data_IF_293545040928
#
_entry.id   IF_293545040928
#
_cell.length_a   1.000
_cell.length_b   1.000
_cell.length_c   1.000
_cell.angle_alpha   90.00
_cell.angle_beta   90.00
_cell.angle_gamma   90.00
#
_symmetry.space_group_name_H-M   'P 1'
#
loop_
_entity.id
_entity.type
_entity.pdbx_description
1 polymer ?
#
# COMPACT_ATOMS: atom_id res chain seq x y z
N UNK A 1 -6.59 14.96 2.53
CA UNK A 1 -5.63 15.27 1.77
C UNK A 1 -4.49 14.10 1.75
N UNK A 2 -4.04 13.67 0.72
CA UNK A 2 -3.01 12.44 0.68
C UNK A 2 -1.50 13.08 1.93
N UNK A 3 -0.86 12.08 2.37
CA UNK A 3 0.28 12.29 2.90
C UNK A 3 1.41 12.51 2.10
N UNK A 4 2.51 12.84 2.45
CA UNK A 4 3.72 12.74 1.30
C UNK A 4 4.09 11.41 1.02
N UNK A 5 4.73 11.74 0.01
CA UNK A 5 5.22 10.04 -0.72
C UNK A 5 6.04 9.24 0.23
N UNK A 6 6.84 10.14 1.09
CA UNK A 6 7.97 9.69 2.36
C UNK A 6 7.07 8.73 3.60
N UNK A 7 6.02 9.24 3.75
CA UNK A 7 4.80 9.11 4.23
C UNK A 7 4.15 7.77 3.87
N UNK A 8 3.22 7.74 2.58
CA UNK A 8 2.74 6.61 1.80
C UNK A 8 3.69 5.55 2.14
N UNK A 9 4.64 5.94 0.98
CA UNK A 9 5.51 4.68 0.87
C UNK A 9 5.92 3.96 2.25
N UNK A 10 5.96 4.89 3.63
CA UNK A 10 6.09 4.08 4.99
C UNK A 10 4.68 3.33 5.24
N UNK A 11 3.76 3.77 5.00
CA UNK A 11 2.15 3.77 5.45
C UNK A 11 2.17 2.41 4.45
N UNK A 12 2.24 2.28 3.54
CA UNK A 12 2.00 1.02 2.35
C UNK A 12 2.51 -0.20 2.96
N UNK A 13 3.88 0.20 3.19
CA UNK A 13 5.24 -1.10 3.27
C UNK A 13 4.68 -1.88 4.78
N UNK A 14 3.99 -0.98 5.81
CA UNK A 14 3.08 -1.66 6.83
C UNK A 14 1.77 -2.03 6.67
N UNK A 15 0.74 -1.51 5.73
CA UNK A 15 -0.06 -2.44 5.15
C UNK A 15 0.56 -3.94 4.54
N UNK A 16 1.01 -3.61 3.55
CA UNK A 16 1.85 -5.40 3.01
C UNK A 16 2.45 -5.67 3.89
N UNK A 17 3.06 -5.71 5.02
CA UNK A 17 3.50 -6.39 5.91
C UNK A 17 2.02 -6.54 6.78
N UNK A 18 1.57 -6.31 7.96
CA UNK A 18 0.27 -6.61 8.21
C UNK A 18 -0.72 -7.86 7.31
N UNK A 19 -0.69 -7.19 5.83
CA UNK A 19 -1.68 -8.64 5.38
C UNK A 19 -0.68 -9.49 4.89
N UNK A 20 0.34 -9.38 4.81
CA UNK A 20 1.53 -10.78 4.97
C UNK A 20 1.42 -11.77 5.98
N UNK A 21 1.07 -10.39 7.00
CA UNK A 21 0.97 -11.88 8.33
C UNK A 21 -0.08 -12.27 8.62
N UNK A 22 -1.42 -11.35 8.38
CA UNK A 22 -3.03 -11.95 8.30
C UNK A 22 -3.56 -12.56 7.29
N UNK A 23 -3.18 -12.52 6.09
CA UNK A 23 -3.13 -13.22 5.37
C UNK A 23 -2.34 -13.79 4.31
N UNK A 24 -1.60 -15.13 4.61
CA UNK A 24 -0.40 -15.47 4.25
C UNK A 24 -0.69 -15.99 2.70
N UNK A 25 -1.98 -15.93 1.98
CA UNK A 25 -1.88 -16.46 0.90
C UNK A 25 -1.92 -15.09 -0.14
N UNK A 26 -1.83 -15.13 -1.33
CA UNK A 26 -1.20 -13.85 -1.93
C UNK A 26 -2.72 -13.37 -2.80
N UNK A 27 -3.47 -14.60 -2.93
CA UNK A 27 -4.54 -14.36 -3.45
C UNK A 27 -5.57 -13.62 -2.70
N UNK A 28 -5.06 -13.46 -1.72
CA UNK A 28 -6.43 -12.93 -0.44
C UNK A 28 -6.13 -11.76 -0.12
N UNK A 29 -4.54 -10.84 -0.44
CA UNK A 29 -3.83 -9.78 0.32
C UNK A 29 -4.96 -8.49 -0.34
N UNK A 30 -4.98 -7.54 0.58
CA UNK A 30 -5.83 -6.61 -0.47
C UNK A 30 -4.85 -5.45 -0.51
N UNK A 31 -3.72 -5.56 0.54
CA UNK A 31 -2.56 -4.51 0.29
C UNK A 31 -1.00 -5.45 -0.05
N UNK A 32 -0.62 -4.64 -0.85
CA UNK A 32 0.64 -5.27 -1.26
C UNK A 32 1.92 -4.30 -1.78
N UNK A 33 3.25 -4.41 -1.23
CA UNK A 33 3.92 -3.68 -1.49
C UNK A 33 5.53 -4.45 -2.68
N UNK A 34 5.90 -4.11 -3.72
CA UNK A 34 6.88 -4.60 -4.43
C UNK A 34 7.64 -3.54 -4.38
N UNK A 35 9.03 -3.35 -3.70
CA UNK A 35 10.30 -2.68 -3.85
C UNK A 35 11.20 -2.55 -4.47
N UNK A 36 10.71 -3.34 -5.54
CA UNK A 36 11.63 -4.06 -7.21
C UNK A 36 10.92 -4.10 -8.21
N UNK A 37 9.50 -2.80 -8.44
CA UNK A 37 8.67 -3.14 -9.60
C UNK A 37 9.70 -2.76 -10.37
N UNK A 38 10.79 -1.68 -10.64
CA UNK A 38 11.22 -1.91 -11.87
C UNK A 38 12.57 -0.74 -11.30
N UNK A 39 13.58 -0.82 -11.85
CA UNK A 39 14.37 0.08 -12.20
C UNK A 39 14.72 1.50 -11.09
N UNK A 40 14.81 1.59 -9.95
CA UNK A 40 14.66 2.42 -8.92
C UNK A 40 12.42 2.92 -8.95
N UNK A 41 12.11 1.99 -9.23
CA UNK A 41 10.52 2.08 -9.21
C UNK A 41 9.90 0.87 -7.92
N UNK A 42 8.92 1.44 -7.08
CA UNK A 42 8.61 0.97 -5.93
C UNK A 42 6.72 1.18 -6.16
N UNK A 43 6.28 -0.11 -5.94
CA UNK A 43 4.74 0.28 -6.18
C UNK A 43 4.21 -0.31 -5.18
N UNK A 44 3.07 0.59 -4.63
CA UNK A 44 1.67 -0.21 -3.64
C UNK A 44 0.53 -0.48 -4.40
N UNK A 45 -0.22 -1.50 -3.73
CA UNK A 45 -1.55 -1.49 -4.64
C UNK A 45 -2.59 -2.09 -3.15
N UNK A 46 -3.56 -1.30 -3.62
CA UNK A 46 -4.91 -2.17 -2.83
C UNK A 46 -5.76 -3.23 -3.90
N UNK A 47 -6.32 -3.61 -3.99
CA UNK A 47 -7.07 -4.31 -4.57
C UNK A 47 -8.26 -5.19 -3.78
N UNK A 48 -9.14 -5.14 -3.95
CA UNK A 48 -10.49 -5.94 -3.14
C UNK A 48 -10.98 -7.06 -3.97
N UNK A 49 -10.33 -7.65 -5.31
CA UNK A 49 -10.39 -8.93 -5.73
C UNK A 49 -11.65 -8.31 -6.53
N UNK A 50 -12.75 -7.41 -6.46
CA UNK A 50 -13.66 -6.85 -7.08
C UNK A 50 -13.03 -5.97 -8.53
N UNK A 51 -13.65 -4.01 -8.67
CA UNK A 51 -13.29 -3.33 -9.16
C UNK A 51 -12.20 -2.14 -8.69
N UNK A 52 -12.55 -2.35 -7.28
CA UNK A 52 -12.07 -1.36 -6.12
C UNK A 52 -10.51 -1.82 -6.38
N UNK A 53 -9.45 -0.61 -6.26
CA UNK A 53 -8.02 -0.60 -6.62
C UNK A 53 -7.46 0.81 -6.23
N UNK A 54 -6.48 0.59 -5.71
CA UNK A 54 -5.43 1.88 -5.99
C UNK A 54 -3.99 1.56 -6.24
N UNK A 55 -3.12 2.16 -6.62
CA UNK A 55 -1.94 2.04 -7.08
C UNK A 55 -1.04 3.48 -6.87
N UNK A 56 -0.14 3.25 -5.83
CA UNK A 56 0.68 4.10 -5.57
C UNK A 56 2.22 3.78 -6.50
N UNK A 57 2.86 4.64 -7.05
CA UNK A 57 3.72 4.61 -7.93
C UNK A 57 4.71 5.37 -7.28
N UNK A 58 6.34 4.82 -6.71
CA UNK A 58 7.53 6.04 -6.57
C UNK A 58 8.55 5.62 -7.38
N UNK A 59 8.85 6.60 -7.69
CA UNK A 59 10.49 6.47 -8.42
C UNK A 59 11.42 7.66 -7.83
N UNK A 60 12.38 7.24 -7.27
CA UNK A 60 13.24 8.79 -6.49
C UNK A 60 12.11 9.77 -6.00
N UNK A 61 12.21 10.70 -5.92
CA UNK A 61 11.36 11.78 -5.77
C UNK A 61 10.24 12.10 -6.14
N UNK A 62 10.17 11.22 -7.28
CA UNK A 62 8.49 10.97 -7.96
C UNK A 62 7.19 10.32 -7.38
N UNK A 63 6.04 10.63 -7.24
CA UNK A 63 5.30 9.76 -6.73
C UNK A 63 4.20 10.05 -7.63
N UNK A 64 3.13 9.04 -8.38
CA UNK A 64 1.69 9.29 -8.46
C UNK A 64 0.83 8.43 -7.99
N UNK A 65 -0.32 8.13 -8.26
CA UNK A 65 -1.49 7.57 -7.90
C UNK A 65 -2.61 7.49 -8.61
N UNK A 66 -3.00 5.76 -9.23
CA UNK A 66 -4.28 5.92 -9.77
C UNK A 66 -5.40 5.18 -8.41
N UNK A 67 -6.54 6.38 -8.67
CA UNK A 67 -7.76 4.83 -7.83
C UNK A 67 -8.83 4.94 -9.18
N UNK A 68 -9.46 3.29 -8.84
CA UNK A 68 -10.41 2.94 -8.90
C UNK A 68 -11.72 3.34 -7.79
N UNK A 69 -12.51 3.36 -7.88
CA UNK A 69 -13.53 3.48 -6.37
C UNK A 69 -15.13 3.18 -7.36
N UNK A 70 -15.66 2.03 -7.26
CA UNK A 70 -16.86 1.83 -8.44
C UNK A 70 -17.78 2.66 -8.16
N UNK A 71 -18.25 3.48 -7.02
CA UNK A 71 -19.01 4.49 -6.42
C UNK A 71 -18.67 5.80 -7.10
N UNK A 72 -17.30 5.78 -7.51
CA UNK A 72 -17.27 7.20 -7.93
C UNK A 72 -16.97 7.51 -9.42
N UNK A 73 -17.41 8.75 -9.99
CA UNK A 73 -17.51 8.81 -11.27
C UNK A 73 -15.68 9.10 -12.19
N UNK A 74 -15.80 8.11 -13.22
CA UNK A 74 -14.90 8.42 -13.72
C UNK A 74 -14.25 9.55 -14.29
N UNK A 75 -12.87 9.55 -13.83
CA UNK A 75 -11.98 11.29 -14.82
C UNK A 75 -12.70 12.14 -15.73
N UNK A 76 -13.66 12.88 -16.20
CA UNK A 76 -14.03 13.58 -17.31
C UNK A 76 -12.73 14.00 -18.21
N UNK A 77 -12.90 13.47 -19.35
CA UNK A 77 -11.39 14.09 -20.05
C UNK A 77 -9.87 13.27 -19.65
N UNK A 78 -10.54 12.32 -19.31
CA UNK A 78 -8.73 12.07 -18.58
C UNK A 78 -7.67 11.74 -19.95
N UNK A 79 -8.19 11.57 -21.39
CA UNK A 79 -7.24 11.78 -22.29
C UNK A 79 -6.14 13.07 -22.32
N UNK A 80 -7.24 14.15 -22.38
CA UNK A 80 -6.46 15.63 -22.33
C UNK A 80 -5.19 15.06 -20.90
N UNK A 81 -5.33 14.88 -19.60
CA UNK A 81 -4.78 15.37 -18.54
C UNK A 81 -3.68 14.36 -18.82
N UNK A 82 -4.04 13.04 -19.25
CA UNK A 82 -2.64 12.17 -19.96
C UNK A 82 -1.36 13.13 -20.99
N UNK A 83 -2.69 13.67 -21.66
CA UNK A 83 -1.76 13.94 -22.95
C UNK A 83 -1.00 15.46 -21.98
N UNK A 84 -1.43 16.21 -21.10
CA UNK A 84 -0.46 17.35 -20.12
C UNK A 84 0.20 16.89 -18.59
N UNK A 85 0.34 15.54 -18.85
CA UNK A 85 0.68 14.95 -17.60
C UNK A 85 2.69 15.30 -17.41
N UNK A 86 3.12 15.35 -16.90
CA UNK A 86 4.44 15.70 -16.69
C UNK A 86 5.32 14.66 -17.14
N UNK A 87 6.20 14.45 -18.39
CA UNK A 87 6.84 13.68 -18.59
C UNK A 87 8.32 12.71 -17.86
N UNK A 88 8.42 13.35 -16.25
CA UNK A 88 9.05 12.34 -15.48
C UNK A 88 7.75 11.11 -15.22
N UNK A 89 6.78 11.58 -15.27
CA UNK A 89 5.83 10.00 -15.23
C UNK A 89 5.36 9.37 -16.25
N UNK A 90 6.44 9.49 -17.24
CA UNK A 90 5.76 8.59 -18.19
C UNK A 90 6.07 6.98 -17.84
N UNK A 91 6.53 6.81 -17.30
CA UNK A 91 6.68 5.21 -16.56
C UNK A 91 5.31 4.80 -16.00
N UNK A 92 5.28 5.65 -14.87
CA UNK A 92 3.44 5.59 -14.44
C UNK A 92 2.21 5.38 -15.42
N UNK A 93 2.70 6.57 -16.38
CA UNK A 93 1.07 6.11 -17.36
C UNK A 93 1.18 5.20 -18.20
N UNK A 94 2.26 4.92 -18.41
CA UNK A 94 2.40 3.59 -19.85
C UNK A 94 2.68 2.50 -18.78
N UNK A 95 2.28 2.22 -17.75
CA UNK A 95 2.49 0.73 -17.18
C UNK A 95 1.13 0.17 -17.32
N UNK A 96 1.68 -0.52 -18.16
CA UNK A 96 0.58 -2.03 -18.43
C UNK A 96 -0.34 -2.31 -17.73
N UNK A 97 0.22 -2.71 -16.20
CA UNK A 97 -0.45 -3.04 -14.94
C UNK A 97 -1.55 -1.94 -14.35
N UNK A 98 -1.58 -0.82 -14.59
CA UNK A 98 -2.04 0.31 -13.67
C UNK A 98 -3.18 0.84 -14.64
N UNK A 99 -4.00 0.20 -16.13
CA UNK A 99 -5.00 0.37 -16.74
C UNK A 99 -5.56 1.78 -16.57
N UNK A 100 -5.08 2.95 -16.72
CA UNK A 100 -4.97 4.73 -16.53
C UNK A 100 -6.76 4.97 -16.73
N UNK A 101 -7.36 4.77 -18.07
CA UNK A 101 -8.40 4.91 -18.59
C UNK A 101 -9.24 5.24 -17.89
N UNK A 102 -9.51 4.02 -16.92
CA UNK A 102 -10.45 4.03 -16.02
C UNK A 102 -10.59 4.37 -15.06
N UNK A 103 -9.80 5.78 -14.30
CA UNK A 103 -9.65 6.28 -13.09
C UNK A 103 -10.55 7.12 -12.45
N UNK A 104 -11.03 6.84 -11.06
CA UNK A 104 -11.91 8.06 -10.74
C UNK A 104 -10.92 9.12 -10.01
N UNK A 105 -9.82 8.45 -9.64
CA UNK A 105 -8.80 9.59 -8.53
C UNK A 105 -7.42 8.96 -9.96
N UNK A 106 -6.47 10.11 -9.92
CA UNK A 106 -5.34 10.14 -11.01
C UNK A 106 -4.40 11.30 -10.03
N UNK A 107 -3.62 11.35 -9.97
CA UNK A 107 -2.42 12.35 -9.58
C UNK A 107 -1.23 12.22 -9.55
N UNK A 108 -0.47 13.04 -9.38
CA UNK A 108 0.71 13.06 -8.70
C UNK A 108 1.52 14.37 -8.11
N UNK A 109 2.44 13.45 -7.30
CA UNK A 109 3.45 14.90 -6.02
C UNK A 109 4.10 15.80 -6.77
N UNK A 110 3.79 17.00 -7.05
CA UNK A 110 4.51 18.45 -7.26
C UNK A 110 5.80 18.95 -7.16
N UNK A 111 6.57 17.94 -6.21
CA UNK A 111 7.16 18.50 -4.99
C UNK A 111 6.96 18.85 -3.68
N UNK A 112 5.56 19.78 -3.78
CA UNK A 112 5.38 20.57 -2.30
C UNK A 112 4.11 19.99 -2.02
N UNK A 113 2.98 19.74 -2.94
CA UNK A 113 1.85 19.02 -2.78
C UNK A 113 1.19 17.87 -3.81
N UNK A 114 -0.03 17.71 -3.76
CA UNK A 114 -0.84 16.67 -4.65
C UNK A 114 -1.05 17.68 -5.65
N UNK A 115 -0.67 16.82 -7.02
CA UNK A 115 -2.12 17.57 -8.30
C UNK A 115 -2.64 16.24 -8.41
N UNK A 116 -3.77 16.84 -8.19
CA UNK A 116 -5.25 15.65 -8.10
C UNK A 116 -6.49 16.06 -8.82
N UNK A 117 -6.60 14.95 -9.75
CA UNK A 117 -7.83 15.11 -10.62
C UNK A 117 -8.81 13.71 -10.54
N UNK A 118 -9.99 14.10 -10.51
CA UNK A 118 -11.12 13.31 -10.07
C UNK A 118 -12.09 14.36 -9.38
N UNK A 119 -13.16 13.56 -8.82
CA UNK A 119 -14.39 14.10 -7.66
C UNK A 119 -12.98 14.74 -6.24
N UNK A 120 -13.08 15.74 -5.56
CA UNK A 120 -12.30 16.01 -4.70
C UNK A 120 -13.62 17.06 -3.29
N UNK A 121 -14.80 16.47 -3.67
CA UNK A 121 -15.70 16.18 -2.59
C UNK A 121 -15.23 15.84 -1.01
N UNK A 122 -15.47 16.69 -0.32
CA UNK A 122 -15.34 16.06 1.45
C UNK A 122 -14.58 14.85 1.99
N UNK A 123 -15.77 13.89 0.94
CA UNK A 123 -15.57 12.62 1.42
C UNK A 123 -14.79 11.97 0.70
N UNK A 124 -13.15 11.66 0.36
CA UNK A 124 -12.19 11.40 0.05
C UNK A 124 -12.63 9.62 0.06
N UNK A 125 -12.09 9.39 -1.47
CA UNK A 125 -12.31 8.34 -1.73
C UNK A 125 -11.98 7.32 -0.67
N UNK A 126 -13.53 6.24 -0.01
CA UNK A 126 -13.17 5.83 0.77
C UNK A 126 -11.66 4.50 1.04
N UNK A 127 -11.23 4.35 0.17
CA UNK A 127 -10.39 3.13 0.42
C UNK A 127 -8.87 3.68 0.37
N UNK A 128 -9.04 4.83 0.41
CA UNK A 128 -7.59 5.62 0.13
C UNK A 128 -7.75 6.53 1.73
N UNK A 129 -8.38 5.87 2.61
CA UNK A 129 -8.65 6.18 4.64
C UNK A 129 -7.60 6.21 4.77
N UNK A 130 -7.26 4.44 4.65
CA UNK A 130 -6.32 3.55 5.54
C UNK A 130 -5.07 3.94 5.08
N UNK A 131 -4.54 5.29 4.15
CA UNK A 131 -3.28 6.02 3.95
C UNK A 131 -3.45 7.20 5.21
N UNK A 132 -4.47 7.28 5.92
CA UNK A 132 -4.06 8.05 7.10
C UNK A 132 -2.92 8.29 8.04
N UNK A 133 -2.46 7.04 8.24
CA UNK A 133 -1.04 6.67 8.80
C UNK A 133 -1.40 6.30 10.01
N UNK A 134 -2.73 5.74 10.77
CA UNK A 134 -3.08 5.94 11.32
C UNK A 134 -3.42 4.37 12.20
N UNK A 135 -3.10 4.00 13.37
CA UNK A 135 -3.22 2.34 13.38
C UNK A 135 -5.12 2.12 14.17
N UNK A 136 -5.52 3.01 14.30
CA UNK A 136 -6.88 2.89 14.48
C UNK A 136 -7.40 2.77 13.28
N UNK A 137 -7.32 3.38 12.05
CA UNK A 137 -7.93 3.24 10.99
C UNK A 137 -7.89 2.10 10.45
N UNK A 138 -6.73 1.04 10.71
CA UNK A 138 -6.22 -0.13 10.25
C UNK A 138 -7.36 -1.02 11.01
N UNK A 139 -7.09 -1.18 12.94
CA UNK A 139 -7.71 -2.23 13.50
C UNK A 139 -9.39 -1.95 13.10
N UNK A 140 -9.88 -1.10 12.82
CA UNK A 140 -11.00 -0.56 12.47
C UNK A 140 -11.75 -1.45 11.61
N UNK A 141 -10.54 -1.23 10.03
CA UNK A 141 -11.08 -2.19 9.18
C UNK A 141 -10.56 -3.47 9.03
N UNK A 142 -9.32 -4.01 10.01
CA UNK A 142 -8.69 -5.61 10.33
C UNK A 142 -10.03 -6.33 10.58
N UNK A 143 -10.50 -5.49 11.84
CA UNK A 143 -11.41 -6.58 12.66
C UNK A 143 -12.85 -6.55 12.08
N UNK A 144 -13.42 -5.53 11.46
CA UNK A 144 -14.45 -6.03 10.42
C UNK A 144 -14.78 -7.09 9.29
N UNK A 145 -13.31 -6.77 9.12
CA UNK A 145 -12.79 -7.54 7.69
C UNK A 145 -12.63 -9.00 7.68
N UNK A 146 -11.32 -9.80 8.99
CA UNK A 146 -11.76 -10.70 9.42
C UNK A 146 -12.53 -11.42 10.58
N UNK A 147 -13.59 -10.91 10.93
CA UNK A 147 -14.90 -10.70 11.59
C UNK A 147 -14.13 -11.23 12.90
N UNK A 148 -12.63 -10.64 13.62
CA UNK A 148 -12.16 -11.40 14.36
C UNK A 148 -11.16 -10.34 15.51
N UNK A 149 -11.10 -10.21 16.75
CA UNK A 149 -9.99 -9.09 17.53
C UNK A 149 -8.70 -9.15 16.87
N UNK A 150 -8.22 -8.08 16.63
CA UNK A 150 -6.68 -7.82 15.74
C UNK A 150 -5.99 -7.43 17.32
N UNK A 151 -4.78 -7.71 17.57
CA UNK A 151 -4.19 -7.46 18.45
C UNK A 151 -3.49 -5.86 18.30
N UNK A 152 -3.91 -4.88 19.27
CA UNK A 152 -4.12 -3.30 19.25
C UNK A 152 -2.03 -3.17 19.35
N UNK A 153 -1.69 -3.86 20.32
CA UNK A 153 -0.57 -3.31 21.09
C UNK A 153 0.47 -3.86 19.68
N UNK A 154 0.54 -5.34 19.12
CA UNK A 154 0.90 -5.77 17.69
C UNK A 154 0.82 -4.84 16.68
N UNK A 155 -0.30 -4.42 15.99
CA UNK A 155 -0.39 -3.19 14.95
C UNK A 155 0.07 -1.91 15.43
N UNK A 156 0.21 -1.64 16.69
CA UNK A 156 0.47 -0.22 16.95
C UNK A 156 2.28 -0.14 16.86
N UNK A 157 3.10 -1.39 17.37
CA UNK A 157 4.43 -1.52 17.35
C UNK A 157 4.96 -1.75 16.20
N UNK A 158 4.40 -2.11 14.62
CA UNK A 158 4.76 -2.07 13.62
C UNK A 158 4.47 -0.98 12.75
N UNK A 159 3.20 -0.08 13.29
CA UNK A 159 2.99 1.04 12.57
C UNK A 159 3.88 2.38 13.57
N UNK A 160 4.81 2.21 14.11
CA UNK A 160 5.93 2.90 15.11
C UNK A 160 7.31 2.78 14.67
N UNK A 161 7.21 1.48 14.00
CA UNK A 161 8.33 1.18 13.27
C UNK A 161 9.19 0.23 14.56
N UNK A 162 8.48 -0.32 15.77
CA UNK A 162 9.07 -1.24 16.27
C UNK A 162 9.27 -2.29 15.35
N UNK A 163 11.04 -2.94 15.72
CA UNK A 163 11.17 -4.25 15.31
C UNK A 163 10.36 -5.20 15.23
N UNK A 164 10.28 -6.00 13.93
CA UNK A 164 9.29 -7.28 14.22
C UNK A 164 9.60 -8.39 14.50
N UNK A 165 9.60 -8.81 15.93
CA UNK A 165 9.89 -9.57 16.56
C UNK A 165 8.79 -11.38 16.34
N UNK A 166 9.64 -12.48 16.37
CA UNK A 166 8.47 -13.87 16.57
C UNK A 166 7.41 -13.53 16.95
N UNK A 167 7.57 -12.79 18.52
CA UNK A 167 6.49 -12.72 19.37
C UNK A 167 4.87 -11.90 18.79
N UNK A 168 5.45 -11.06 18.36
CA UNK A 168 4.84 -9.56 17.85
C UNK A 168 3.91 -10.41 16.34
N UNK A 169 4.42 -11.33 15.31
CA UNK A 169 3.64 -11.91 14.39
C UNK A 169 2.86 -13.01 14.75
N UNK A 170 3.41 -13.85 15.70
CA UNK A 170 2.52 -15.08 16.62
C UNK A 170 1.29 -14.37 16.91
N UNK A 171 1.64 -13.20 17.40
CA UNK A 171 0.51 -12.81 18.29
C UNK A 171 -0.79 -12.12 17.36
N UNK A 172 -0.37 -12.04 16.35
CA UNK A 172 -1.06 -11.65 15.42
C UNK A 172 -1.80 -12.69 14.12
N UNK A 173 -0.60 -13.49 14.16
CA UNK A 173 -1.55 -14.89 13.27
C UNK A 173 -0.17 -16.19 13.97
N UNK A 174 -0.68 -17.00 14.80
CA UNK A 174 -0.13 -18.22 15.09
C UNK A 174 0.40 -19.29 14.11
N UNK A 175 -0.55 -19.00 13.09
CA UNK A 175 -0.34 -19.90 11.97
C UNK A 175 0.68 -19.70 10.92
N UNK A 176 1.61 -18.36 10.83
CA UNK A 176 2.25 -18.05 9.88
C UNK A 176 3.39 -19.04 9.25
N UNK A 177 3.84 -18.93 7.89
CA UNK A 177 4.82 -19.69 7.64
C UNK A 177 5.98 -18.78 7.84
N UNK A 178 7.12 -18.49 8.22
CA UNK A 178 7.91 -17.73 8.89
C UNK A 178 9.13 -17.66 7.22
N UNK A 179 8.97 -19.08 6.38
CA UNK A 179 9.52 -18.60 5.15
C UNK A 179 9.40 -18.16 4.14
N UNK A 180 8.07 -17.86 4.25
CA UNK A 180 7.44 -17.29 3.38
C UNK A 180 6.89 -16.22 4.04
N UNK A 181 6.99 -15.66 4.64
CA UNK A 181 6.52 -14.47 5.43
C UNK A 181 7.98 -13.48 5.09
N UNK A 182 9.32 -14.40 5.14
CA UNK A 182 10.62 -14.01 4.88
C UNK A 182 10.55 -13.49 3.39
N UNK A 183 10.03 -14.00 2.34
CA UNK A 183 10.24 -13.89 1.41
C UNK A 183 9.60 -12.32 1.00
N UNK A 184 8.09 -12.79 1.35
CA UNK A 184 7.29 -11.30 1.81
C UNK A 184 7.98 -9.95 2.05
N UNK A 185 8.81 -10.24 3.29
CA UNK A 185 9.74 -8.89 3.71
C UNK A 185 10.80 -8.45 2.74
N UNK A 186 11.18 -9.32 2.14
CA UNK A 186 12.26 -9.22 0.90
C UNK A 186 11.74 -8.32 0.01
N UNK A 187 10.52 -8.87 -0.74
CA UNK A 187 9.86 -8.22 -1.73
C UNK A 187 9.20 -6.90 -1.44
N UNK A 188 8.61 -6.63 0.11
CA UNK A 188 8.34 -5.23 0.27
C UNK A 188 9.30 -4.15 0.78
N UNK A 189 10.82 -4.66 0.70
CA UNK A 189 11.49 -3.89 1.36
C UNK A 189 11.42 -3.64 2.64
N UNK A 190 10.99 -4.78 3.67
CA UNK A 190 10.76 -4.37 5.19
C UNK A 190 12.02 -4.95 5.87
N UNK A 191 13.05 -5.05 4.97
CA UNK A 191 14.50 -5.82 5.77
C UNK A 191 15.39 -4.56 6.19
N UNK A 192 16.15 -5.09 7.40
CA UNK A 192 16.96 -4.07 8.37
C UNK A 192 16.73 -3.30 9.24
N UNK A 193 17.24 -3.43 10.36
CA UNK A 193 17.11 -2.56 11.73
C UNK A 193 15.26 -3.06 12.73
N UNK A 194 14.59 -3.37 11.59
CA UNK A 194 13.22 -3.32 11.85
C UNK A 194 13.02 -5.07 11.67
N UNK A 195 13.54 -6.26 12.06
CA UNK A 195 13.59 -7.71 11.72
C UNK A 195 14.31 -8.26 13.04
N UNK A 196 13.95 -8.72 14.13
CA UNK A 196 14.56 -9.28 15.09
C UNK A 196 13.98 -10.93 15.00
N UNK A 197 15.46 -11.54 14.98
CA UNK A 197 15.17 -13.09 15.29
C UNK A 197 14.26 -14.31 14.22
N UNK A 198 13.84 -13.60 13.38
CA UNK A 198 13.20 -13.95 11.87
C UNK A 198 14.38 -14.84 10.96
N UNK A 199 15.46 -14.38 10.54
CA UNK A 199 16.21 -14.72 10.25
C UNK A 199 17.40 -16.63 10.38
N UNK A 200 17.13 -16.51 11.70
CA UNK A 200 17.84 -17.35 12.27
C UNK A 200 17.38 -18.66 12.23
N UNK A 201 16.26 -19.09 11.69
CA UNK A 201 15.61 -19.90 11.83
C UNK A 201 15.27 -20.43 10.62
N UNK A 202 16.28 -20.57 9.47
CA UNK A 202 16.30 -21.13 8.12
C UNK A 202 17.73 -21.90 8.41
N UNK A 203 18.21 -22.33 9.43
CA UNK A 203 18.83 -23.44 9.19
C UNK A 203 18.52 -24.57 10.65
N UNK A 204 17.26 -25.47 10.32
CA UNK A 204 17.52 -26.72 10.89
C UNK A 204 16.59 -27.83 10.05
#
# INVERSE_FOLDING_TARGET
MLSTPRELKRISKILAVLDAILSPEWEYRYYSYNAKWAEHQEMASMRTGSRDEYFLWFSNEWCAIKCVEEDSPIIPDIENILSSFPAAYAAFIHEPAFTIPDSTLLGFWNTTTWELYGQQDDDMYAILTILDGKPETYLQWAEEYYERGIDRPAVESIYNNVPLTTQIITTLNSEVDFTQLQRDLLEIGYDNDTVQGIYDRSID
#
